data_IF_233799175157
#
_entry.id   IF_233799175157
#
_cell.length_a   1.000
_cell.length_b   1.000
_cell.length_c   1.000
_cell.angle_alpha   90.00
_cell.angle_beta   90.00
_cell.angle_gamma   90.00
#
_symmetry.space_group_name_H-M   'P 1'
#
loop_
_entity.id
_entity.type
_entity.pdbx_description
1 polymer ?
#
# COMPACT_ATOMS: atom_id res chain seq x y z
N UNK A 1 -10.95 -23.05 -21.00
CA UNK A 1 -9.77 -22.29 -21.48
C UNK A 1 -9.03 -21.51 -20.45
N UNK A 2 -10.19 -20.40 -20.06
CA UNK A 2 -10.09 -19.12 -19.29
C UNK A 2 -9.71 -19.86 -17.86
N UNK A 3 -9.91 -20.61 -17.76
CA UNK A 3 -9.92 -21.36 -16.04
C UNK A 3 -8.64 -21.51 -15.92
N UNK A 4 -8.23 -22.88 -16.64
CA UNK A 4 -6.84 -22.75 -16.75
C UNK A 4 -5.54 -22.13 -16.74
N UNK A 5 -5.99 -21.46 -18.02
CA UNK A 5 -5.01 -20.25 -17.57
C UNK A 5 -4.74 -18.76 -16.53
N UNK A 6 -5.61 -18.72 -16.25
CA UNK A 6 -5.82 -18.21 -15.04
C UNK A 6 -5.61 -18.81 -13.55
N UNK A 7 -5.92 -20.05 -13.31
CA UNK A 7 -5.22 -20.57 -11.99
C UNK A 7 -3.83 -21.08 -12.63
N UNK A 8 -2.97 -21.06 -13.51
CA UNK A 8 -1.97 -21.23 -13.75
C UNK A 8 -1.14 -19.60 -13.55
N UNK A 9 -1.94 -18.40 -14.46
CA UNK A 9 -1.07 -17.24 -14.33
C UNK A 9 -1.79 -17.09 -12.09
N UNK A 10 -2.49 -17.62 -11.89
CA UNK A 10 -2.68 -17.04 -10.83
C UNK A 10 -1.69 -17.74 -9.56
N UNK A 11 -1.01 -18.73 -10.07
CA UNK A 11 -0.23 -19.38 -9.15
C UNK A 11 1.47 -18.85 -9.34
N UNK A 12 1.40 -18.61 -10.86
CA UNK A 12 2.85 -17.92 -11.29
C UNK A 12 2.84 -16.97 -10.40
N UNK A 13 1.52 -15.99 -10.07
CA UNK A 13 1.98 -14.39 -9.29
C UNK A 13 2.22 -14.72 -8.30
N UNK A 14 1.29 -15.88 -7.63
CA UNK A 14 1.48 -15.53 -6.27
C UNK A 14 3.27 -16.37 -5.93
N UNK A 15 3.18 -17.05 -6.37
CA UNK A 15 4.80 -17.37 -6.33
C UNK A 15 6.25 -15.88 -6.58
N UNK A 16 5.19 -15.72 -7.18
CA UNK A 16 6.58 -14.35 -7.38
C UNK A 16 6.24 -13.34 -6.62
N UNK A 17 5.10 -12.99 -5.32
CA UNK A 17 4.94 -12.26 -4.74
C UNK A 17 5.29 -12.59 -3.34
N UNK A 18 5.25 -14.16 -3.55
CA UNK A 18 5.94 -14.56 -1.79
C UNK A 18 7.52 -13.95 -1.87
N UNK A 19 8.19 -13.56 -2.94
CA UNK A 19 9.68 -12.88 -2.56
C UNK A 19 9.81 -11.56 -2.85
N UNK A 20 8.44 -10.64 -2.90
CA UNK A 20 8.17 -9.23 -2.71
C UNK A 20 7.24 -8.84 -1.85
N UNK A 21 6.14 -9.81 -1.84
CA UNK A 21 5.18 -9.13 -0.68
C UNK A 21 5.76 -9.08 0.59
N UNK A 22 6.63 -9.34 1.60
CA UNK A 22 7.67 -8.89 2.62
C UNK A 22 7.47 -7.72 2.46
N UNK A 23 8.14 -6.84 1.31
CA UNK A 23 8.94 -5.35 0.85
C UNK A 23 7.31 -4.97 0.90
N UNK A 24 6.25 -5.08 0.24
CA UNK A 24 4.98 -4.18 0.09
C UNK A 24 4.54 -4.34 1.44
N UNK A 25 4.20 -5.41 2.51
CA UNK A 25 3.46 -5.78 3.30
C UNK A 25 4.52 -4.04 4.47
N UNK A 26 5.57 -4.33 3.98
CA UNK A 26 6.92 -3.28 5.30
C UNK A 26 6.18 -2.60 4.54
N UNK A 27 6.16 -1.80 3.49
CA UNK A 27 6.02 -0.44 2.94
C UNK A 27 3.97 -0.48 3.38
N UNK A 28 3.52 -1.19 3.58
CA UNK A 28 2.29 -0.78 3.92
C UNK A 28 1.98 -0.35 5.21
N UNK A 29 2.84 -0.94 6.21
CA UNK A 29 3.33 -1.02 7.77
C UNK A 29 3.50 0.40 7.61
N UNK A 30 4.67 0.83 7.39
CA UNK A 30 5.47 1.95 6.75
C UNK A 30 4.30 3.28 6.90
N UNK A 31 3.76 3.49 5.08
CA UNK A 31 2.22 4.18 5.46
C UNK A 31 1.19 4.59 6.16
N UNK A 32 0.92 3.06 7.10
CA UNK A 32 0.32 3.31 7.93
C UNK A 32 0.70 4.05 8.99
N UNK A 33 1.68 3.62 9.96
CA UNK A 33 2.60 4.30 11.04
C UNK A 33 2.93 5.65 10.94
N UNK A 34 3.30 6.11 9.31
CA UNK A 34 3.59 7.43 9.20
C UNK A 34 2.38 8.39 9.13
N UNK A 35 1.14 7.82 8.39
CA UNK A 35 -0.16 8.31 8.57
C UNK A 35 -0.40 8.83 9.79
N UNK A 36 -0.87 7.33 10.88
CA UNK A 36 -1.38 7.59 12.36
C UNK A 36 -0.19 8.79 13.16
N UNK A 37 1.01 9.01 12.84
CA UNK A 37 1.63 10.42 13.09
C UNK A 37 1.36 11.56 12.82
N UNK A 38 0.68 11.69 11.74
CA UNK A 38 0.28 12.55 11.34
C UNK A 38 -1.50 13.27 11.32
N UNK A 39 -1.79 11.87 12.41
CA UNK A 39 -3.00 12.24 13.10
C UNK A 39 -4.26 11.91 12.03
N UNK A 40 -3.94 11.16 11.32
CA UNK A 40 -4.67 10.18 9.98
C UNK A 40 -5.15 9.33 10.55
N UNK A 41 -6.76 9.64 10.92
CA UNK A 41 -7.94 8.27 11.18
C UNK A 41 -7.51 6.81 10.68
N UNK A 42 -7.26 5.96 10.80
CA UNK A 42 -7.18 4.29 10.19
C UNK A 42 -8.23 3.37 10.84
N UNK A 43 -8.43 2.64 10.33
CA UNK A 43 -9.09 1.45 10.63
C UNK A 43 -8.21 0.68 12.13
N UNK A 44 -8.74 -0.06 12.63
CA UNK A 44 -8.45 -0.42 13.64
C UNK A 44 -7.38 -2.12 13.05
N UNK A 45 -8.02 -2.45 11.70
CA UNK A 45 -6.66 -3.05 10.78
C UNK A 45 -6.30 -2.77 9.67
N UNK A 46 -5.33 -1.52 9.57
CA UNK A 46 -5.34 -1.03 8.63
C UNK A 46 -4.56 -1.77 7.26
N UNK A 47 -3.44 -2.80 7.56
CA UNK A 47 -2.80 -3.05 6.86
C UNK A 47 -3.60 -4.76 6.60
N UNK A 48 -3.75 -4.63 5.05
CA UNK A 48 -4.63 -6.30 5.19
C UNK A 48 -4.16 -6.65 3.95
N UNK A 49 -3.50 -7.90 4.37
CA UNK A 49 -3.23 -8.63 2.14
C UNK A 49 -4.56 -9.49 1.77
N UNK A 50 -4.62 -9.01 0.67
CA UNK A 50 -5.66 -9.86 -0.16
C UNK A 50 -4.68 -9.89 -1.56
N UNK A 51 -5.78 -11.00 -2.83
CA UNK A 51 -5.16 -10.78 -4.11
C UNK A 51 -5.83 -10.08 -4.82
N UNK A 52 -5.59 -8.59 -5.34
CA UNK A 52 -5.61 -7.60 -5.66
C UNK A 52 -5.06 -7.68 -7.45
N UNK A 53 -5.51 -7.76 -8.27
CA UNK A 53 -5.21 -7.67 -9.80
C UNK A 53 -4.29 -6.40 -10.36
N UNK A 54 -4.64 -5.25 -9.56
CA UNK A 54 -4.19 -4.22 -9.68
C UNK A 54 -2.57 -4.48 -8.66
N UNK A 55 -2.35 -5.44 -7.99
CA UNK A 55 -0.92 -5.62 -7.36
C UNK A 55 -0.01 -6.23 -8.03
N UNK A 56 -0.11 -7.02 -9.35
CA UNK A 56 0.48 -7.72 -10.00
C UNK A 56 1.99 -7.93 -10.41
N UNK A 57 2.18 -6.74 -9.90
CA UNK A 57 3.76 -6.46 -10.72
C UNK A 57 4.52 -7.29 -9.48
N UNK A 58 5.65 -8.31 -9.59
CA UNK A 58 6.51 -8.66 -9.03
C UNK A 58 7.81 -8.13 -8.36
N UNK A 59 7.98 -7.33 -9.61
CA UNK A 59 9.45 -6.38 -9.22
C UNK A 59 9.34 -5.07 -8.28
N UNK A 60 8.30 -4.41 -8.00
CA UNK A 60 8.23 -3.34 -7.34
C UNK A 60 6.79 -3.50 -5.83
N UNK A 61 7.24 -3.30 -4.54
CA UNK A 61 6.69 -3.01 -3.73
C UNK A 61 5.26 -2.14 -4.24
N UNK A 62 4.14 -3.09 -4.07
CA UNK A 62 2.72 -2.42 -4.26
C UNK A 62 2.01 -2.32 -3.16
N UNK A 63 0.98 -1.60 -2.89
CA UNK A 63 -0.07 -1.41 -1.73
C UNK A 63 -1.32 -0.69 -2.96
N UNK A 64 -2.26 -1.14 -2.42
CA UNK A 64 -3.71 -0.49 -2.45
C UNK A 64 -3.97 0.18 -1.38
N UNK A 65 -4.22 1.32 -1.12
CA UNK A 65 -4.37 2.66 -0.29
C UNK A 65 -5.30 2.73 -0.88
N UNK A 66 -6.94 2.78 0.19
CA UNK A 66 -8.29 2.87 0.53
C UNK A 66 -8.51 4.04 0.92
N UNK A 67 -9.11 4.89 0.91
CA UNK A 67 -8.84 6.50 1.54
C UNK A 67 -9.69 6.37 2.50
N UNK A 68 -11.34 5.54 2.63
CA UNK A 68 -12.65 5.72 3.39
C UNK A 68 -13.66 4.91 2.04
N UNK A 69 -14.31 4.75 2.65
CA UNK A 69 -15.69 3.77 2.22
C UNK A 69 -17.07 5.47 2.19
N UNK A 70 -17.08 4.88 0.96
CA UNK A 70 -18.57 6.44 0.26
C UNK A 70 -19.76 6.28 1.30
N UNK A 71 -20.00 4.97 1.51
CA UNK A 71 -21.24 4.62 2.40
C UNK A 71 -20.98 4.85 3.71
N UNK A 72 -20.09 5.19 4.85
CA UNK A 72 -19.79 5.72 5.91
C UNK A 72 -19.89 7.46 5.60
N UNK A 73 -20.64 8.25 6.49
CA UNK A 73 -21.04 9.92 6.43
C UNK A 73 -19.57 10.33 6.69
N UNK A 74 -19.21 9.82 7.39
CA UNK A 74 -17.57 10.67 8.22
C UNK A 74 -16.58 10.08 7.18
N UNK A 75 -16.00 9.29 6.30
CA UNK A 75 -15.70 9.14 5.20
C UNK A 75 -15.88 10.10 4.45
N UNK A 76 -17.29 9.75 3.76
CA UNK A 76 -17.65 10.86 2.52
C UNK A 76 -17.59 12.27 2.54
N UNK A 77 -17.48 12.91 3.78
CA UNK A 77 -17.23 13.98 4.40
C UNK A 77 -15.86 14.37 4.12
N UNK A 78 -14.87 13.73 4.92
CA UNK A 78 -13.44 14.06 4.67
C UNK A 78 -13.19 13.95 3.24
N UNK A 79 -13.80 12.73 2.19
CA UNK A 79 -12.96 12.48 1.12
C UNK A 79 -13.80 13.77 -0.06
N UNK A 80 -14.92 14.42 0.81
CA UNK A 80 -15.43 15.61 -0.28
C UNK A 80 -14.50 17.49 0.68
N UNK A 81 -14.05 17.32 1.30
CA UNK A 81 -13.80 18.10 2.48
C UNK A 81 -11.96 18.53 1.47
N UNK A 82 -11.65 19.75 0.97
CA UNK A 82 -10.40 20.13 0.59
C UNK A 82 -9.75 20.42 1.18
N UNK A 83 -9.47 20.33 2.61
CA UNK A 83 -8.82 20.87 3.44
C UNK A 83 -8.36 19.24 4.20
N UNK A 84 -9.27 18.36 4.27
CA UNK A 84 -8.86 17.16 4.72
C UNK A 84 -8.25 16.78 3.30
N UNK A 85 -8.22 16.71 1.98
CA UNK A 85 -7.70 16.09 1.44
C UNK A 85 -6.35 16.31 0.86
N UNK A 86 -5.90 17.69 1.09
CA UNK A 86 -4.59 18.68 1.04
C UNK A 86 -3.89 18.01 2.24
N UNK A 87 -4.71 17.51 3.73
CA UNK A 87 -3.80 16.84 4.62
C UNK A 87 -3.30 15.82 4.54
N UNK A 88 -4.32 14.66 3.48
CA UNK A 88 -3.89 13.41 3.07
C UNK A 88 -2.99 13.75 2.35
N UNK A 89 -3.16 14.34 0.82
CA UNK A 89 -1.95 14.92 -0.19
C UNK A 89 -0.28 14.63 0.82
N UNK A 90 -0.71 15.70 1.55
CA UNK A 90 1.06 15.89 2.25
C UNK A 90 1.24 14.74 3.23
N UNK A 91 0.45 14.35 3.89
CA UNK A 91 0.72 13.05 4.43
C UNK A 91 1.44 11.54 3.97
N UNK A 92 0.57 11.35 2.55
CA UNK A 92 1.35 10.57 1.77
C UNK A 92 2.37 10.90 0.50
N UNK A 93 2.60 12.15 0.78
CA UNK A 93 3.78 12.11 -0.18
C UNK A 93 5.03 12.63 1.04
N UNK A 94 4.66 12.55 2.08
CA UNK A 94 5.91 12.75 3.31
C UNK A 94 6.43 10.98 3.23
N UNK A 95 4.98 10.43 3.70
CA UNK A 95 5.29 8.97 3.79
C UNK A 95 6.09 8.21 2.72
N UNK A 96 5.85 8.43 1.39
CA UNK A 96 6.71 8.21 0.22
C UNK A 96 7.99 8.11 0.50
N UNK A 97 8.20 9.91 0.54
CA UNK A 97 9.35 10.55 0.02
C UNK A 97 10.35 9.51 1.51
N UNK A 98 9.80 9.37 2.10
CA UNK A 98 10.51 8.87 3.71
C UNK A 98 10.69 7.46 3.70
N UNK A 99 9.91 6.11 2.51
CA UNK A 99 10.29 5.12 2.27
C UNK A 99 11.51 5.14 1.20
N UNK A 100 11.26 6.03 0.23
CA UNK A 100 12.05 6.39 -0.84
C UNK A 100 13.99 6.21 0.16
N UNK A 101 13.93 7.69 1.09
CA UNK A 101 15.12 7.68 1.37
C UNK A 101 15.48 6.60 2.34
N UNK A 102 15.00 5.72 3.04
CA UNK A 102 15.31 4.52 3.64
C UNK A 102 15.48 3.08 2.95
N UNK A 103 14.78 2.99 1.56
CA UNK A 103 15.43 2.52 0.65
C UNK A 103 16.45 2.46 0.62
N UNK A 104 16.42 3.55 -0.29
CA UNK A 104 17.90 4.32 -0.73
C UNK A 104 19.62 4.26 0.09
N UNK A 105 18.78 4.23 1.41
CA UNK A 105 20.34 3.69 2.87
C UNK A 105 20.12 2.70 2.91
N UNK A 106 19.25 1.70 2.62
CA UNK A 106 19.62 0.36 2.74
C UNK A 106 19.97 -0.42 1.52
N UNK A 107 19.76 0.14 0.46
CA UNK A 107 20.31 -0.73 -1.01
C UNK A 107 21.91 -1.01 -1.10
N UNK A 108 22.57 0.25 -0.57
CA UNK A 108 24.17 -0.79 -0.49
C UNK A 108 24.45 -1.75 0.04
N UNK A 109 23.62 -1.82 1.57
CA UNK A 109 23.88 -2.73 2.43
C UNK A 109 23.19 -4.25 1.95
N UNK A 110 22.48 -3.98 0.95
CA UNK A 110 21.58 -5.34 0.67
C UNK A 110 22.48 -6.01 -0.86
N UNK A 111 23.39 -5.36 -1.39
CA UNK A 111 24.45 -5.47 -2.20
C UNK A 111 25.39 -6.15 -2.06
N UNK A 112 25.99 -6.13 -0.77
CA UNK A 112 27.01 -6.57 -0.04
C UNK A 112 26.85 -8.69 0.48
#
# INVERSE_FOLDING_TARGET
LSGQDDALAAAMMDFARTDIQPRSQDFARWLASRMALMAIGLHADPVQGAAFSVLKSPDIPSVLLELGFISDSTDRANLTDPAWRAGMVRALAQAVQGWARDQATRAPMLRQ
#
